data_IF_227015988986
#
_entry.id   IF_227015988986
#
_cell.length_a   1.000
_cell.length_b   1.000
_cell.length_c   1.000
_cell.angle_alpha   90.00
_cell.angle_beta   90.00
_cell.angle_gamma   90.00
#
_symmetry.space_group_name_H-M   'P 1'
#
loop_
_entity.id
_entity.type
_entity.pdbx_description
1 polymer ?
#
# COMPACT_ATOMS: atom_id res chain seq x y z
N UNK A 1 3.02 -10.69 -7.26
CA UNK A 1 3.02 -12.31 -6.37
C UNK A 1 1.49 -12.51 -5.56
N UNK A 2 1.07 -11.79 -4.69
CA UNK A 2 -0.04 -11.71 -3.90
C UNK A 2 -1.14 -11.23 -4.10
N UNK A 3 -1.41 -10.47 -5.15
CA UNK A 3 -2.94 -9.97 -5.19
C UNK A 3 -3.74 -10.87 -6.08
N UNK A 4 -2.92 -12.29 -6.83
CA UNK A 4 -3.09 -13.07 -7.99
C UNK A 4 -3.28 -14.51 -7.90
N UNK A 5 -2.23 -14.96 -6.77
CA UNK A 5 -1.65 -16.19 -6.46
C UNK A 5 -2.80 -16.97 -5.19
N UNK A 6 -3.89 -16.73 -5.35
CA UNK A 6 -4.46 -17.59 -4.30
C UNK A 6 -5.93 -17.95 -4.84
N UNK A 7 -6.59 -18.72 -4.34
CA UNK A 7 -7.85 -19.32 -4.36
C UNK A 7 -8.60 -19.79 -2.93
N UNK A 8 -9.75 -19.37 -2.76
CA UNK A 8 -10.38 -20.10 -1.48
C UNK A 8 -10.71 -21.42 -1.90
N UNK A 9 -10.27 -22.14 -0.50
CA UNK A 9 -10.38 -23.59 -0.60
C UNK A 9 -11.90 -23.57 -0.21
N UNK A 10 -13.07 -23.22 0.52
CA UNK A 10 -14.22 -23.21 0.32
C UNK A 10 -14.58 -21.69 0.02
N UNK A 11 -15.54 -21.87 -1.27
CA UNK A 11 -16.32 -20.62 -1.55
C UNK A 11 -16.91 -20.08 -0.87
N UNK A 12 -17.89 -20.54 0.70
CA UNK A 12 -19.16 -20.71 1.45
C UNK A 12 -18.15 -19.65 2.63
N UNK A 13 -17.49 -20.24 2.82
CA UNK A 13 -16.58 -19.48 4.15
C UNK A 13 -15.86 -18.27 4.11
N UNK A 14 -15.26 -17.79 5.08
CA UNK A 14 -14.36 -16.22 5.12
C UNK A 14 -13.07 -16.37 4.64
N UNK A 15 -12.41 -15.18 4.04
CA UNK A 15 -11.85 -15.00 3.18
C UNK A 15 -10.42 -15.01 5.07
N UNK A 16 -10.38 -15.97 5.01
CA UNK A 16 -8.84 -15.99 6.02
C UNK A 16 -8.08 -16.62 5.40
N UNK A 17 -6.32 -16.21 5.77
CA UNK A 17 -5.18 -17.24 5.61
C UNK A 17 -5.46 -18.44 5.81
N UNK A 18 -6.42 -19.68 6.65
CA UNK A 18 -6.60 -20.77 6.56
C UNK A 18 -7.74 -21.47 5.44
N UNK A 19 -8.29 -20.39 5.25
CA UNK A 19 -9.57 -20.95 4.10
C UNK A 19 -8.48 -20.47 2.45
N UNK A 20 -7.47 -20.12 2.28
CA UNK A 20 -6.82 -19.39 1.15
C UNK A 20 -5.79 -20.82 0.86
N UNK A 21 -5.51 -20.61 -0.63
CA UNK A 21 -3.86 -21.11 -0.96
C UNK A 21 -3.58 -21.16 -2.07
N UNK A 22 -2.60 -20.97 -2.21
CA UNK A 22 -1.76 -20.22 -3.36
C UNK A 22 -1.51 -21.49 -4.63
N UNK A 23 -1.39 -20.95 -5.78
CA UNK A 23 -1.76 -21.42 -7.33
C UNK A 23 -0.87 -21.72 -7.43
N UNK A 24 0.65 -21.28 -7.13
CA UNK A 24 2.40 -21.35 -7.72
C UNK A 24 2.88 -21.46 -6.32
N UNK A 25 4.12 -22.06 -6.20
CA UNK A 25 4.92 -21.87 -5.30
C UNK A 25 6.42 -22.29 -5.66
N UNK A 26 7.23 -21.59 -5.15
CA UNK A 26 8.53 -22.38 -5.68
C UNK A 26 9.24 -23.29 -4.72
N UNK A 27 8.69 -23.21 -3.72
CA UNK A 27 9.16 -24.39 -2.44
C UNK A 27 7.88 -25.24 -2.36
N UNK A 28 6.72 -24.80 -2.14
CA UNK A 28 5.74 -25.72 -2.16
C UNK A 28 5.27 -25.89 -0.46
N UNK A 29 6.19 -25.39 0.34
CA UNK A 29 6.45 -25.69 1.72
C UNK A 29 4.82 -24.30 2.20
N UNK A 30 4.56 -24.82 3.45
CA UNK A 30 3.32 -24.34 4.37
C UNK A 30 4.02 -22.89 4.87
N UNK A 31 5.41 -22.43 4.97
CA UNK A 31 5.67 -21.26 5.38
C UNK A 31 5.95 -20.29 3.94
N UNK A 32 6.23 -20.75 2.58
CA UNK A 32 5.75 -19.88 1.60
C UNK A 32 4.46 -19.83 1.53
N UNK A 33 3.60 -20.58 1.61
CA UNK A 33 2.25 -20.39 1.34
C UNK A 33 1.68 -19.31 2.30
N UNK A 34 1.85 -19.40 3.59
CA UNK A 34 1.55 -18.36 4.69
C UNK A 34 1.67 -17.16 4.65
N UNK A 35 3.35 -16.86 3.80
CA UNK A 35 4.07 -15.96 3.16
C UNK A 35 2.94 -15.00 2.89
N UNK A 36 2.44 -15.89 2.02
CA UNK A 36 1.85 -15.02 0.90
C UNK A 36 0.37 -14.75 0.75
N UNK A 37 -0.59 -15.63 1.58
CA UNK A 37 -1.51 -15.57 2.25
C UNK A 37 -1.90 -14.72 3.29
N UNK A 38 -1.06 -14.69 4.54
CA UNK A 38 -1.05 -13.33 4.98
C UNK A 38 -1.54 -11.96 4.46
N UNK A 39 -0.24 -11.39 3.65
CA UNK A 39 -0.44 -9.99 3.14
C UNK A 39 -1.75 -10.10 2.05
N UNK A 40 -2.41 -11.04 1.57
CA UNK A 40 -3.83 -11.77 0.55
C UNK A 40 -4.77 -10.80 1.50
N UNK A 41 -4.68 -11.78 3.05
CA UNK A 41 -5.54 -11.67 3.74
C UNK A 41 -5.81 -9.72 3.98
N UNK A 42 -4.52 -9.11 4.28
CA UNK A 42 -4.23 -7.53 4.49
C UNK A 42 -5.18 -7.16 3.43
N UNK A 43 -4.55 -7.27 2.72
CA UNK A 43 -5.39 -6.95 1.02
C UNK A 43 -6.59 -6.66 1.01
N UNK A 44 -7.62 -8.06 1.37
CA UNK A 44 -9.10 -8.23 0.91
C UNK A 44 -9.50 -7.63 2.53
N UNK A 45 -8.77 -7.50 3.36
CA UNK A 45 -9.27 -6.66 4.58
C UNK A 45 -9.58 -5.10 4.50
N UNK A 46 -8.67 -4.51 3.33
CA UNK A 46 -8.56 -3.09 2.74
C UNK A 46 -9.71 -2.74 2.39
N UNK A 47 -10.97 -3.84 1.82
CA UNK A 47 -12.01 -3.48 0.82
C UNK A 47 -13.00 -2.80 1.31
N UNK A 48 -13.59 -2.91 2.52
CA UNK A 48 -14.72 -1.96 3.10
C UNK A 48 -14.23 -0.32 2.46
N UNK A 49 -12.94 -0.74 3.23
CA UNK A 49 -12.27 1.24 3.07
C UNK A 49 -12.15 1.77 1.84
N UNK A 50 -11.68 0.74 0.85
CA UNK A 50 -11.43 1.36 -0.69
C UNK A 50 -12.85 1.98 -1.31
N UNK A 51 -14.21 1.08 -0.53
CA UNK A 51 -15.25 1.99 -1.03
C UNK A 51 -15.52 2.98 -0.41
N UNK A 52 -15.61 2.85 0.97
CA UNK A 52 -15.73 4.53 1.91
C UNK A 52 -14.68 5.45 1.19
N UNK A 53 -13.66 4.98 0.47
CA UNK A 53 -12.86 6.23 -0.27
C UNK A 53 -13.54 6.83 -1.37
N UNK A 54 -14.29 5.73 -2.13
CA UNK A 54 -14.95 6.11 -3.11
C UNK A 54 -16.46 6.92 -2.75
N UNK A 55 -17.02 6.73 -1.80
CA UNK A 55 -18.04 7.63 -0.98
C UNK A 55 -17.82 8.70 -0.88
N UNK A 56 -16.22 9.16 -0.04
CA UNK A 56 -16.19 10.17 0.54
C UNK A 56 -15.34 11.14 -0.71
N UNK A 57 -14.91 10.64 -1.71
CA UNK A 57 -14.32 11.22 -2.75
C UNK A 57 -15.56 11.90 -3.58
N UNK A 58 -16.91 11.13 -4.07
CA UNK A 58 -18.09 11.55 -4.31
C UNK A 58 -18.76 12.71 -3.82
N UNK A 59 -18.50 12.50 -2.18
CA UNK A 59 -19.61 13.42 -1.82
C UNK A 59 -18.65 14.77 -2.13
N UNK A 60 -16.88 14.68 -1.65
CA UNK A 60 -16.44 15.94 -1.56
C UNK A 60 -16.25 17.05 -3.12
N UNK A 61 -16.57 15.75 -4.23
CA UNK A 61 -16.91 16.34 -5.61
C UNK A 61 -18.31 16.61 -6.18
N UNK A 62 -18.92 16.34 -4.98
CA UNK A 62 -20.30 17.28 -5.29
C UNK A 62 -20.00 18.61 -4.72
N UNK A 63 -19.99 18.46 -3.43
CA UNK A 63 -19.61 19.55 -2.67
C UNK A 63 -18.68 21.04 -3.23
N UNK A 64 -17.62 20.30 -3.99
CA UNK A 64 -15.84 21.25 -4.34
C UNK A 64 -16.03 20.81 -5.75
N UNK A 65 -16.77 21.08 -6.98
CA UNK A 65 -16.62 20.56 -8.30
C UNK A 65 -15.32 21.35 -8.98
N UNK A 66 -14.83 22.36 -8.81
CA UNK A 66 -13.81 23.01 -8.27
C UNK A 66 -12.69 23.02 -7.48
N UNK A 67 -12.58 21.67 -6.65
CA UNK A 67 -11.68 21.37 -6.01
C UNK A 67 -11.90 22.46 -4.75
N UNK A 68 -11.40 21.68 -3.69
CA UNK A 68 -11.60 22.00 -2.19
C UNK A 68 -10.86 23.30 -2.11
N UNK A 69 -11.82 24.58 -1.19
CA UNK A 69 -10.99 25.68 -1.04
C UNK A 69 -9.74 25.45 0.39
N UNK A 70 -8.82 26.27 0.35
CA UNK A 70 -7.68 26.26 1.33
C UNK A 70 -8.23 26.12 2.61
N UNK A 71 -9.01 26.13 3.15
CA UNK A 71 -10.43 26.74 4.07
C UNK A 71 -11.13 26.05 3.81
N UNK A 72 -11.74 24.43 3.94
CA UNK A 72 -13.32 24.48 3.77
C UNK A 72 -13.93 23.93 5.02
N UNK A 73 -14.74 24.63 5.14
CA UNK A 73 -15.95 24.77 6.34
C UNK A 73 -16.59 23.86 5.91
N UNK A 74 -16.80 22.67 6.43
CA UNK A 74 -17.43 21.28 6.53
C UNK A 74 -18.97 21.75 6.73
N UNK A 75 -19.75 21.06 6.26
CA UNK A 75 -21.08 20.95 6.61
C UNK A 75 -21.33 19.50 7.72
N UNK A 76 -22.60 19.72 8.30
CA UNK A 76 -22.50 18.68 9.19
C UNK A 76 -22.63 17.49 8.63
N UNK A 77 -23.12 16.63 7.14
CA UNK A 77 -23.09 15.71 6.27
C UNK A 77 -21.63 15.97 6.12
N UNK A 78 -20.49 16.81 5.91
CA UNK A 78 -19.49 16.11 5.48
C UNK A 78 -18.35 15.56 6.82
N UNK A 79 -18.85 16.34 7.83
CA UNK A 79 -18.62 15.84 9.20
C UNK A 79 -19.00 14.43 9.63
N UNK A 80 -20.08 13.85 9.46
CA UNK A 80 -20.34 12.60 9.71
C UNK A 80 -19.49 11.64 8.44
N UNK A 81 -20.03 11.81 7.32
CA UNK A 81 -19.10 11.18 6.19
C UNK A 81 -17.23 10.94 6.53
N UNK A 82 -17.21 11.90 6.98
CA UNK A 82 -15.83 12.22 7.23
C UNK A 82 -15.05 11.17 8.96
N UNK A 83 -16.43 11.71 9.91
CA UNK A 83 -15.94 10.54 11.00
C UNK A 83 -16.26 8.74 10.23
N UNK A 84 -17.41 8.94 9.69
CA UNK A 84 -17.28 7.31 9.20
C UNK A 84 -16.46 6.49 8.68
N UNK A 85 -15.61 7.96 7.47
CA UNK A 85 -14.30 7.13 7.02
C UNK A 85 -13.60 6.66 7.85
N UNK A 86 -13.09 7.53 8.63
CA UNK A 86 -12.02 8.14 9.69
C UNK A 86 -11.97 6.55 10.74
N UNK A 87 -13.43 6.11 11.20
CA UNK A 87 -13.68 4.91 12.10
C UNK A 87 -13.05 3.89 11.15
N UNK A 88 -14.00 3.50 9.42
CA UNK A 88 -13.16 2.52 8.61
C UNK A 88 -11.69 2.68 8.50
N UNK A 89 -10.74 3.56 8.77
CA UNK A 89 -9.51 3.42 8.56
C UNK A 89 -8.86 3.00 9.63
N UNK A 90 -9.42 3.39 10.97
CA UNK A 90 -9.05 3.03 12.34
C UNK A 90 -9.44 1.09 12.67
N UNK A 91 -10.72 0.74 11.74
CA UNK A 91 -10.66 -0.62 11.98
C UNK A 91 -10.12 -1.34 11.32
N UNK A 92 -9.87 -1.02 9.63
CA UNK A 92 -9.51 -1.45 9.06
C UNK A 92 -7.66 -1.81 9.45
N UNK A 93 -6.97 -0.54 9.47
CA UNK A 93 -5.82 -0.73 10.21
C UNK A 93 -5.50 -2.13 11.63
N UNK A 94 -6.31 -1.52 12.51
CA UNK A 94 -6.63 -2.79 13.38
C UNK A 94 -6.45 -3.93 12.65
N UNK A 95 -7.17 -4.31 12.36
CA UNK A 95 -7.66 -6.01 11.44
C UNK A 95 -6.12 -6.10 10.60
N UNK A 96 -6.08 -5.26 9.66
CA UNK A 96 -4.26 -5.34 9.17
C UNK A 96 -2.96 -5.59 10.20
N UNK A 97 -3.32 -5.19 11.39
CA UNK A 97 -2.40 -5.09 12.48
C UNK A 97 -2.13 -6.38 12.86
N UNK A 98 -3.56 -7.08 13.48
CA UNK A 98 -3.99 -8.39 13.59
C UNK A 98 -3.36 -9.42 12.61
N UNK A 99 -3.28 -9.58 11.27
CA UNK A 99 -3.51 -10.23 10.53
C UNK A 99 -1.76 -10.42 10.66
N UNK A 100 -1.09 -8.86 9.82
CA UNK A 100 0.19 -9.35 9.84
C UNK A 100 1.24 -9.95 11.03
N UNK A 101 0.76 -9.86 12.26
CA UNK A 101 0.91 -10.78 13.39
C UNK A 101 1.02 -12.50 13.34
N UNK A 102 0.06 -12.71 12.62
CA UNK A 102 -0.41 -14.12 12.26
C UNK A 102 0.67 -14.70 11.10
N UNK A 103 1.53 -13.82 10.81
CA UNK A 103 2.67 -14.04 9.76
C UNK A 103 3.68 -15.46 11.18
N UNK A 104 4.01 -15.13 12.23
CA UNK A 104 4.85 -16.18 13.03
C UNK A 104 3.79 -17.48 12.86
N UNK A 105 2.73 -17.40 12.96
CA UNK A 105 1.66 -18.62 13.02
C UNK A 105 2.01 -19.69 11.95
N UNK A 106 2.70 -19.76 11.26
CA UNK A 106 2.35 -20.37 9.70
C UNK A 106 3.77 -20.09 8.75
N UNK A 107 4.21 -19.16 8.72
CA UNK A 107 5.89 -18.95 8.53
C UNK A 107 7.24 -18.74 9.24
N UNK A 108 7.99 -19.78 9.06
CA UNK A 108 9.48 -20.48 9.97
C UNK A 108 10.15 -19.18 9.75
N UNK A 109 10.98 -18.30 10.44
CA UNK A 109 11.80 -17.42 9.80
C UNK A 109 13.04 -18.06 9.29
N UNK A 110 13.78 -19.33 9.41
CA UNK A 110 14.63 -19.87 8.93
C UNK A 110 14.43 -20.11 7.19
N UNK A 111 13.38 -20.86 7.06
CA UNK A 111 12.51 -21.13 5.93
C UNK A 111 12.39 -20.33 5.20
N UNK A 112 12.16 -19.36 5.68
CA UNK A 112 11.80 -17.75 5.24
C UNK A 112 12.70 -17.42 4.03
N UNK A 113 14.12 -16.91 5.10
CA UNK A 113 15.12 -16.48 5.51
C UNK A 113 16.27 -17.05 4.26
N UNK A 114 15.72 -18.29 4.44
CA UNK A 114 17.11 -19.29 3.50
C UNK A 114 16.81 -20.04 2.08
N UNK A 115 15.22 -20.60 2.18
CA UNK A 115 14.39 -20.75 1.46
C UNK A 115 13.53 -20.13 0.26
N UNK A 116 13.00 -19.11 0.88
CA UNK A 116 11.99 -17.98 0.00
C UNK A 116 12.29 -17.23 -0.06
N UNK A 117 13.23 -16.33 0.73
CA UNK A 117 13.87 -14.88 0.28
C UNK A 117 14.86 -14.66 -0.80
N UNK A 118 15.33 -15.96 -1.65
CA UNK A 118 16.57 -15.83 -2.50
C UNK A 118 15.56 -15.54 -3.70
N UNK A 119 14.43 -16.01 -3.99
CA UNK A 119 13.23 -16.32 -5.12
C UNK A 119 12.70 -14.59 -5.15
N UNK A 120 12.64 -14.33 -3.85
CA UNK A 120 12.24 -12.94 -4.06
C UNK A 120 13.02 -11.90 -4.24
N UNK A 121 14.17 -12.08 -4.31
CA UNK A 121 15.14 -10.98 -4.31
C UNK A 121 14.90 -10.75 -6.16
N UNK A 122 15.09 -9.37 -6.32
CA UNK A 122 15.54 -8.84 -7.63
C UNK A 122 17.00 -9.03 -8.08
N UNK A 123 17.76 -8.42 -9.24
CA UNK A 123 19.03 -8.44 -9.83
C UNK A 123 18.95 -6.47 -10.17
N UNK A 124 20.74 -6.74 -10.05
CA UNK A 124 20.87 -5.04 -10.41
C UNK A 124 21.47 -4.62 -8.53
N UNK A 125 20.74 -5.22 -7.75
CA UNK A 125 21.12 -4.93 -6.60
C UNK A 125 21.27 -6.00 -5.89
N UNK A 126 21.16 -6.89 -5.83
CA UNK A 126 21.69 -8.51 -5.53
C UNK A 126 23.34 -8.96 -5.57
N UNK A 127 23.61 -9.65 -5.04
CA UNK A 127 25.03 -9.90 -4.99
C UNK A 127 25.43 -11.31 -6.51
N UNK A 128 24.05 -11.77 -6.25
CA UNK A 128 23.85 -12.78 -7.31
C UNK A 128 24.46 -12.30 -9.09
N UNK A 129 23.61 -11.52 -9.08
CA UNK A 129 23.25 -10.28 -10.74
C UNK A 129 23.90 -8.88 -9.88
N UNK A 130 24.56 -8.87 -10.51
CA UNK A 130 25.06 -6.96 -10.02
C UNK A 130 24.43 -6.16 -11.44
N UNK A 131 24.85 -6.57 -12.40
CA UNK A 131 24.67 -5.99 -13.17
C UNK A 131 23.21 -6.21 -14.05
N UNK A 132 22.57 -7.35 -13.58
CA UNK A 132 20.87 -7.54 -13.81
C UNK A 132 20.81 -8.42 -14.67
N UNK A 133 19.74 -8.46 -15.84
CA UNK A 133 19.55 -10.13 -15.84
C UNK A 133 19.44 -9.38 -17.52
N UNK A 134 19.70 -10.00 -18.47
CA UNK A 134 19.65 -10.15 -19.58
C UNK A 134 18.35 -10.89 -20.40
N UNK A 135 17.18 -10.12 -20.91
CA UNK A 135 16.02 -10.65 -21.39
C UNK A 135 16.21 -11.22 -23.00
N UNK A 136 16.13 -12.46 -23.21
CA UNK A 136 17.45 -13.11 -24.55
C UNK A 136 15.96 -13.04 -25.60
N UNK A 137 15.95 -11.72 -26.50
CA UNK A 137 14.85 -11.78 -27.58
C UNK A 137 13.85 -10.16 -27.14
N UNK A 138 14.80 -9.86 -25.98
CA UNK A 138 14.09 -8.64 -25.99
C UNK A 138 14.97 -7.08 -25.54
N UNK A 139 15.74 -7.37 -24.78
CA UNK A 139 17.32 -6.91 -24.28
C UNK A 139 18.43 -7.07 -24.40
N UNK A 140 19.33 -7.18 -25.38
CA UNK A 140 20.72 -7.43 -25.36
C UNK A 140 21.59 -6.67 -24.17
N UNK A 141 21.43 -5.65 -23.40
CA UNK A 141 21.98 -5.18 -22.40
C UNK A 141 21.12 -5.59 -21.06
N UNK A 142 21.73 -6.35 -20.03
CA UNK A 142 21.06 -6.61 -18.74
C UNK A 142 20.44 -5.74 -17.71
N UNK A 143 19.12 -5.71 -18.06
CA UNK A 143 17.99 -5.20 -17.11
C UNK A 143 17.85 -5.35 -15.69
N UNK A 144 17.67 -4.06 -15.14
CA UNK A 144 18.04 -4.21 -13.10
C UNK A 144 16.38 -3.85 -12.67
N UNK A 145 15.70 -4.66 -12.16
CA UNK A 145 14.57 -4.88 -11.47
C UNK A 145 14.78 -5.03 -9.92
N UNK A 146 14.19 -4.11 -8.81
CA UNK A 146 13.43 -4.39 -7.72
C UNK A 146 13.66 -5.71 -7.39
N UNK A 147 13.62 -6.49 -6.34
CA UNK A 147 12.77 -7.45 -5.57
C UNK A 147 11.28 -7.25 -5.39
N UNK A 148 10.70 -8.32 -4.88
CA UNK A 148 9.49 -8.58 -4.25
C UNK A 148 9.35 -7.44 -2.67
N UNK A 149 8.54 -6.58 -2.44
CA UNK A 149 8.67 -5.60 -1.41
C UNK A 149 7.12 -5.39 -1.08
N UNK A 150 6.88 -5.20 0.10
CA UNK A 150 5.91 -4.59 0.95
C UNK A 150 5.44 -3.62 0.33
N UNK A 151 6.33 -2.48 0.31
CA UNK A 151 6.49 -0.99 -1.00
C UNK A 151 5.51 -0.81 -1.76
N UNK A 152 5.17 -2.21 -2.81
CA UNK A 152 4.52 -2.68 -3.65
C UNK A 152 3.13 -2.74 -3.48
N UNK A 153 2.47 -2.87 -2.49
CA UNK A 153 0.96 -2.48 -1.57
C UNK A 153 0.39 -1.50 -1.84
N UNK A 154 -0.66 -1.21 -2.71
CA UNK A 154 -1.46 -0.05 -3.04
C UNK A 154 -1.55 0.65 -1.85
N UNK A 155 -2.50 -0.88 -1.04
CA UNK A 155 -3.25 -0.33 -0.11
C UNK A 155 -2.59 0.21 1.33
N UNK A 156 -1.71 -0.48 1.24
CA UNK A 156 -0.24 0.66 2.03
C UNK A 156 -0.36 1.77 1.63
N UNK A 157 0.00 2.18 0.34
CA UNK A 157 0.27 3.68 0.03
C UNK A 157 -0.68 4.34 0.53
N UNK A 158 -1.76 3.97 -0.29
CA UNK A 158 -3.44 4.63 0.25
C UNK A 158 -3.29 5.02 1.11
N UNK A 159 -2.88 4.09 2.17
CA UNK A 159 -2.88 4.81 3.58
C UNK A 159 -2.23 6.18 3.68
N UNK A 160 -0.85 6.83 2.89
CA UNK A 160 -0.02 7.24 3.43
C UNK A 160 -0.27 8.83 2.29
N UNK A 161 -1.15 8.41 1.59
CA UNK A 161 -1.70 9.14 0.24
C UNK A 161 -2.46 10.04 1.19
N UNK A 162 -3.71 9.16 1.93
CA UNK A 162 -5.03 9.77 2.12
C UNK A 162 -5.14 10.26 4.08
N UNK A 163 -3.65 9.98 4.50
CA UNK A 163 -3.60 10.60 5.69
C UNK A 163 -2.27 11.80 6.17
N UNK A 164 -1.98 11.92 4.48
CA UNK A 164 -1.00 13.04 3.97
C UNK A 164 0.26 12.67 4.80
N UNK A 165 0.75 11.02 4.73
CA UNK A 165 2.46 11.00 5.29
C UNK A 165 2.84 11.51 4.42
N UNK A 166 4.07 12.16 4.16
CA UNK A 166 5.10 12.34 3.09
C UNK A 166 6.60 11.95 3.62
N UNK A 167 6.89 11.13 2.54
CA UNK A 167 7.83 9.98 2.70
C UNK A 167 9.55 10.91 1.96
N UNK A 168 10.52 11.17 2.70
CA UNK A 168 11.42 11.80 2.09
C UNK A 168 12.16 10.99 1.11
N UNK A 169 12.42 9.23 1.59
CA UNK A 169 12.90 8.75 0.70
C UNK A 169 12.32 8.15 -0.29
N UNK A 170 12.69 8.41 -1.78
CA UNK A 170 12.27 8.55 -2.90
C UNK A 170 11.60 6.66 -2.95
N UNK A 171 11.83 5.72 -2.20
CA UNK A 171 11.55 4.57 -2.77
C UNK A 171 10.18 3.98 -2.91
N UNK A 172 9.29 4.23 -1.89
CA UNK A 172 8.05 4.21 -2.29
C UNK A 172 7.55 4.76 -3.56
N UNK A 173 7.69 6.18 -3.89
CA UNK A 173 7.45 6.30 -4.95
C UNK A 173 7.88 5.30 -6.37
N UNK A 174 9.29 5.11 -6.38
CA UNK A 174 9.80 3.76 -7.36
C UNK A 174 8.77 2.95 -7.39
N UNK A 175 8.52 2.07 -6.14
CA UNK A 175 7.87 1.05 -6.18
C UNK A 175 5.96 1.23 -6.33
N UNK A 176 5.73 2.68 -7.16
CA UNK A 176 4.48 2.45 -7.52
C UNK A 176 4.61 2.02 -9.09
N UNK A 177 5.62 2.30 -9.46
CA UNK A 177 6.21 1.37 -11.12
C UNK A 177 5.66 -0.48 -11.32
N UNK A 178 5.94 -0.51 -9.90
CA UNK A 178 5.69 -2.33 -9.84
C UNK A 178 4.74 -2.78 -9.09
N UNK A 179 3.34 -1.64 -9.49
CA UNK A 179 2.13 -1.97 -8.90
C UNK A 179 1.65 -1.82 -10.51
N UNK A 180 0.27 -2.28 -10.34
CA UNK A 180 -0.78 -2.76 -11.67
C UNK A 180 -0.86 -1.06 -12.30
N UNK A 181 -1.04 -0.68 -13.33
CA UNK A 181 -1.37 0.78 -13.95
C UNK A 181 -2.48 1.06 -13.30
N UNK A 182 -3.45 0.70 -13.02
CA UNK A 182 -4.73 1.36 -12.55
C UNK A 182 -4.58 1.67 -11.24
N UNK A 183 -4.04 1.03 -10.32
CA UNK A 183 -3.82 0.64 -9.02
C UNK A 183 -2.72 1.99 -8.85
N UNK A 184 -1.65 2.64 -9.49
CA UNK A 184 -1.00 3.84 -9.86
C UNK A 184 -1.57 4.94 -9.99
N UNK A 185 -2.46 4.71 -10.69
CA UNK A 185 -3.23 6.01 -11.28
C UNK A 185 -4.18 6.01 -10.07
N UNK A 186 -4.31 5.13 -9.52
CA UNK A 186 -5.94 5.39 -8.49
C UNK A 186 -5.23 6.43 -7.58
N UNK A 187 -4.06 5.35 -7.03
CA UNK A 187 -3.16 6.41 -5.76
C UNK A 187 -2.64 7.96 -6.29
N UNK A 188 -2.23 8.19 -7.41
CA UNK A 188 -1.90 9.57 -7.99
C UNK A 188 -3.22 10.33 -7.77
N UNK A 189 -4.24 9.88 -8.26
CA UNK A 189 -6.34 10.49 -8.40
C UNK A 189 -6.38 10.60 -6.51
N UNK A 190 -6.45 10.03 -6.01
CA UNK A 190 -6.49 10.39 -4.50
C UNK A 190 -5.15 11.28 -3.84
N UNK A 191 -4.42 12.00 -4.51
CA UNK A 191 -3.73 13.13 -3.43
C UNK A 191 -4.44 14.05 -3.59
N UNK A 192 -5.52 14.83 -3.99
CA UNK A 192 -6.01 16.02 -3.77
C UNK A 192 -7.00 15.66 -2.62
N UNK A 193 -7.47 14.49 -2.42
CA UNK A 193 -8.76 14.05 -1.65
C UNK A 193 -7.90 14.19 -0.35
N UNK A 194 -6.69 13.29 -0.01
CA UNK A 194 -5.82 13.27 1.14
C UNK A 194 -5.88 14.63 1.68
N UNK A 195 -5.29 16.08 1.00
CA UNK A 195 -5.48 17.35 1.09
C UNK A 195 -7.04 18.03 1.66
N UNK A 196 -7.72 17.66 0.93
CA UNK A 196 -9.00 17.85 1.18
C UNK A 196 -9.08 17.42 2.48
N UNK A 197 -9.39 15.76 3.03
CA UNK A 197 -9.59 15.28 3.78
C UNK A 197 -8.83 16.04 5.22
N UNK A 198 -7.65 16.21 5.35
CA UNK A 198 -6.68 17.13 5.95
C UNK A 198 -7.44 18.19 6.30
N UNK A 199 -7.60 19.06 5.44
CA UNK A 199 -8.16 20.35 5.63
C UNK A 199 -9.26 20.29 6.08
N UNK A 200 -10.11 19.28 5.77
CA UNK A 200 -11.93 19.36 6.96
C UNK A 200 -11.60 19.25 7.85
N UNK A 201 -10.58 18.12 8.22
CA UNK A 201 -10.40 17.66 9.97
C UNK A 201 -9.84 18.82 10.56
N UNK A 202 -9.02 19.75 10.15
CA UNK A 202 -8.27 20.76 10.44
C UNK A 202 -9.50 21.89 11.11
N UNK A 203 -10.83 22.54 9.87
CA UNK A 203 -11.48 23.10 9.75
C UNK A 203 -12.54 23.02 10.74
N UNK A 204 -12.62 21.59 11.31
CA UNK A 204 -13.83 21.20 11.87
C UNK A 204 -13.30 21.46 13.39
N UNK A 205 -12.16 21.66 13.93
CA UNK A 205 -11.71 22.13 15.21
C UNK A 205 -12.13 23.30 15.86
N UNK A 206 -12.41 24.74 14.70
CA UNK A 206 -12.20 25.87 15.12
C UNK A 206 -13.62 26.81 15.48
N UNK A 207 -14.67 26.07 15.49
CA UNK A 207 -16.25 26.97 15.47
C UNK A 207 -17.22 26.37 16.94
N UNK A 208 -16.83 25.50 17.67
CA UNK A 208 -17.93 24.63 18.48
C UNK A 208 -17.35 24.99 19.88
N UNK A 209 -18.02 25.69 20.70
CA UNK A 209 -17.35 25.76 22.46
C UNK A 209 -17.86 24.50 22.96
N UNK A 210 -17.90 23.49 22.45
CA UNK A 210 -17.98 22.16 23.42
C UNK A 210 -17.56 21.19 23.18
N UNK A 211 -16.30 21.21 23.51
CA UNK A 211 -15.44 19.59 24.02
C UNK A 211 -15.13 18.81 23.07
N UNK A 212 -15.42 18.62 21.67
CA UNK A 212 -15.22 17.32 21.15
C UNK A 212 -14.52 18.05 19.71
N UNK A 213 -13.40 18.09 19.96
CA UNK A 213 -12.05 17.58 19.05
C UNK A 213 -12.27 16.48 18.11
N UNK A 214 -13.31 16.02 17.68
CA UNK A 214 -13.48 14.42 17.53
C UNK A 214 -12.88 13.81 16.30
N UNK A 215 -12.77 14.61 15.19
CA UNK A 215 -12.38 14.48 13.79
C UNK A 215 -10.91 14.57 13.58
N UNK A 216 -10.32 15.57 14.36
CA UNK A 216 -9.05 15.81 14.81
C UNK A 216 -8.09 14.57 15.53
N UNK A 217 -9.12 14.28 16.31
CA UNK A 217 -8.44 13.25 17.23
C UNK A 217 -8.31 11.82 16.53
N UNK A 218 -9.77 11.66 15.91
CA UNK A 218 -9.92 10.58 15.40
C UNK A 218 -8.65 10.09 13.97
N UNK A 219 -8.37 11.68 13.46
CA UNK A 219 -7.63 11.66 12.56
C UNK A 219 -6.15 11.01 13.13
N UNK A 220 -6.08 11.55 13.87
CA UNK A 220 -4.77 10.96 14.73
C UNK A 220 -4.45 9.86 15.71
N UNK A 221 -5.31 9.13 15.86
CA UNK A 221 -5.52 7.72 16.19
C UNK A 221 -5.19 6.93 14.67
N UNK A 222 -5.83 7.18 13.65
CA UNK A 222 -5.47 6.80 12.35
C UNK A 222 -4.11 6.53 12.18
N UNK A 223 -3.60 7.44 12.75
CA UNK A 223 -2.26 7.46 12.41
C UNK A 223 -1.03 6.85 13.26
N UNK A 224 -1.87 7.27 14.52
CA UNK A 224 -1.11 5.90 15.42
C UNK A 224 -1.12 4.48 15.19
N UNK A 225 -2.62 3.88 14.82
CA UNK A 225 -3.00 2.86 14.20
C UNK A 225 -2.32 2.33 12.63
N UNK A 226 -1.86 3.65 11.73
CA UNK A 226 -0.65 2.98 11.02
C UNK A 226 0.64 2.82 11.33
N UNK A 227 0.81 3.61 12.62
CA UNK A 227 2.27 3.43 13.07
C UNK A 227 2.62 2.03 13.98
N UNK A 228 1.50 1.81 14.00
CA UNK A 228 1.46 0.38 15.14
C UNK A 228 1.41 -0.52 14.28
N UNK A 229 1.12 -0.54 12.60
CA UNK A 229 1.02 -1.45 12.08
C UNK A 229 2.87 -1.69 10.96
N UNK A 230 3.45 -0.51 11.22
CA UNK A 230 4.35 -0.21 10.83
C UNK A 230 5.84 -0.83 12.04
N UNK A 231 5.08 -0.67 12.79
CA UNK A 231 5.88 -1.05 14.47
C UNK A 231 5.25 -2.65 14.49
N UNK A 232 4.39 -3.46 13.93
CA UNK A 232 4.46 -4.81 13.59
C UNK A 232 5.40 -5.38 12.97
N UNK A 233 5.00 -4.93 12.10
CA UNK A 233 5.73 -5.06 10.28
C UNK A 233 7.35 -4.87 10.58
N UNK A 234 7.92 -3.96 11.38
CA UNK A 234 9.70 -4.08 11.73
C UNK A 234 10.09 -4.89 12.61
N UNK A 235 8.90 -4.85 13.92
CA UNK A 235 9.21 -6.29 14.50
C UNK A 235 9.38 -7.81 13.79
N UNK A 236 8.51 -8.01 12.65
CA UNK A 236 8.76 -9.45 11.59
C UNK A 236 9.76 -8.92 10.63
N UNK A 237 10.25 -7.52 10.37
CA UNK A 237 11.93 -8.00 9.55
C UNK A 237 13.09 -7.91 10.57
N UNK A 238 12.79 -7.50 11.86
CA UNK A 238 13.85 -8.12 13.03
C UNK A 238 14.30 -9.71 12.81
N UNK A 239 13.01 -9.96 13.16
CA UNK A 239 12.79 -11.31 13.54
C UNK A 239 13.32 -12.32 12.30
N UNK A 240 12.81 -12.71 11.04
CA UNK A 240 12.42 -12.93 9.70
C UNK A 240 13.78 -12.38 8.75
N UNK A 241 14.95 -11.35 8.98
CA UNK A 241 15.89 -11.01 8.21
C UNK A 241 17.36 -10.66 9.57
N UNK A 242 16.89 -9.85 10.33
CA UNK A 242 18.28 -9.04 11.07
C UNK A 242 18.75 -10.17 12.01
N UNK A 243 17.59 -10.60 12.31
CA UNK A 243 18.41 -11.75 13.58
C UNK A 243 19.11 -13.42 13.00
N UNK A 244 18.14 -13.66 11.48
CA UNK A 244 18.46 -14.98 10.90
C UNK A 244 19.62 -14.42 9.90
N UNK A 245 20.41 -13.53 9.84
CA UNK A 245 21.50 -12.77 9.19
C UNK A 245 22.55 -12.98 10.17
N UNK A 246 22.38 -12.61 11.69
CA UNK A 246 23.00 -12.23 12.73
C UNK A 246 23.85 -13.77 13.02
N UNK A 247 22.55 -14.55 12.83
CA UNK A 247 22.79 -16.13 13.41
C UNK A 247 23.83 -17.22 12.22
N UNK A 248 23.67 -16.65 11.17
CA UNK A 248 23.99 -17.38 9.72
C UNK A 248 25.89 -17.03 9.98
N UNK A 249 26.10 -15.19 10.27
CA UNK A 249 27.46 -14.99 10.45
C UNK A 249 27.82 -15.72 11.43
N UNK A 250 27.14 -16.05 12.53
CA UNK A 250 27.76 -16.41 14.02
C UNK A 250 28.25 -18.11 13.45
N UNK A 251 27.64 -18.66 12.39
CA UNK A 251 27.33 -19.91 12.49
C UNK A 251 28.94 -19.87 11.74
N UNK A 252 28.68 -19.19 10.42
CA UNK A 252 30.27 -19.23 9.51
C UNK A 252 31.59 -18.45 9.96
N UNK A 253 31.37 -18.30 11.09
CA UNK A 253 32.72 -17.60 12.14
C UNK A 253 33.09 -19.07 13.15
N UNK A 254 32.93 -20.27 13.03
CA UNK A 254 33.29 -20.77 14.00
C UNK A 254 35.58 -20.51 14.77
N UNK A 255 35.57 -19.96 15.68
CA UNK A 255 36.52 -19.45 16.63
C UNK A 255 37.21 -18.22 15.82
N UNK A 256 36.62 -17.13 16.96
CA UNK A 256 37.12 -15.84 16.76
C UNK A 256 36.32 -14.65 17.40
N UNK A 257 36.42 -14.26 18.52
CA UNK A 257 36.06 -12.90 19.31
C UNK A 257 35.57 -11.36 19.08
N UNK A 258 35.17 -11.45 17.57
CA UNK A 258 34.36 -10.27 17.29
C UNK A 258 33.28 -10.07 17.27
N UNK A 259 32.44 -10.07 17.85
CA UNK A 259 30.75 -9.90 18.09
C UNK A 259 30.47 -8.44 17.90
N UNK A 260 31.78 -7.59 17.90
CA UNK A 260 30.87 -6.25 17.45
C UNK A 260 31.41 -5.79 15.37
N UNK A 261 32.28 -7.12 14.76
CA UNK A 261 32.06 -7.17 13.77
C UNK A 261 30.63 -7.85 12.67
N UNK A 262 30.20 -8.80 13.51
CA UNK A 262 28.85 -9.69 13.54
C UNK A 262 27.23 -8.53 13.06
N UNK A 263 27.48 -7.91 14.47
CA UNK A 263 26.42 -7.02 14.59
C UNK A 263 26.25 -5.60 13.73
N UNK A 264 27.81 -5.19 13.38
CA UNK A 264 27.71 -4.01 12.03
C UNK A 264 27.78 -4.75 10.84
N UNK A 265 27.82 -6.05 10.21
CA UNK A 265 26.92 -6.53 9.39
C UNK A 265 25.68 -6.90 9.03
N UNK A 266 25.41 -6.90 10.47
CA UNK A 266 23.55 -7.53 10.62
C UNK A 266 22.66 -5.66 10.31
N UNK A 267 23.87 -4.77 10.97
CA UNK A 267 23.36 -3.35 10.47
C UNK A 267 22.89 -3.30 9.16
N UNK A 268 23.96 -3.46 8.45
CA UNK A 268 23.58 -3.23 6.53
C UNK A 268 22.62 -3.73 5.89
N UNK A 269 21.98 -5.01 7.38
CA UNK A 269 21.21 -5.79 5.93
C UNK A 269 19.92 -5.30 5.06
N UNK A 270 19.99 -5.98 3.69
CA UNK A 270 19.13 -5.00 2.69
C UNK A 270 17.82 -5.48 2.56
N UNK A 271 16.63 -5.21 1.96
CA UNK A 271 15.30 -5.88 2.09
C UNK A 271 15.69 -6.29 0.36
N UNK A 272 14.61 -6.99 -0.25
CA UNK A 272 14.61 -7.70 -1.49
C UNK A 272 14.03 -6.87 -2.48
N UNK A 273 14.00 -5.38 -1.77
CA UNK A 273 13.57 -4.48 -2.43
C UNK A 273 15.40 -3.49 -2.63
N UNK A 274 16.26 -3.89 -2.29
CA UNK A 274 17.10 -3.29 -2.00
C UNK A 274 17.96 -2.18 -1.14
N UNK A 275 16.87 -1.52 -0.10
CA UNK A 275 16.79 -0.50 0.66
C UNK A 275 17.75 -0.98 2.20
N UNK A 276 18.26 -0.38 2.66
CA UNK A 276 18.60 -0.46 4.13
C UNK A 276 17.48 -0.40 4.98
N UNK A 277 17.02 -2.12 5.31
CA UNK A 277 15.13 -2.33 6.11
C UNK A 277 15.57 -1.31 7.21
N UNK A 278 16.17 -1.20 8.35
CA UNK A 278 15.89 -0.66 9.56
C UNK A 278 15.56 0.13 9.43
N UNK A 279 16.75 1.64 9.00
CA UNK A 279 16.75 2.88 8.80
C UNK A 279 14.97 3.53 8.21
N UNK A 280 15.06 2.70 6.87
CA UNK A 280 14.23 3.05 6.10
C UNK A 280 12.35 2.75 6.74
N UNK A 281 12.24 1.77 7.40
CA UNK A 281 11.16 1.01 8.24
C UNK A 281 11.15 2.41 9.21
N UNK A 282 11.94 2.43 10.11
CA UNK A 282 11.99 3.69 11.08
C UNK A 282 11.96 5.12 10.66
N UNK A 283 12.22 5.28 9.74
CA UNK A 283 12.01 6.92 9.10
C UNK A 283 10.43 7.12 8.40
N UNK A 284 10.04 5.36 8.15
CA UNK A 284 8.28 5.80 7.30
C UNK A 284 7.71 5.98 8.82
N UNK A 285 7.85 5.18 9.80
CA UNK A 285 7.09 5.45 11.12
C UNK A 285 7.54 6.69 11.74
N UNK A 286 8.94 7.38 11.64
CA UNK A 286 8.80 8.72 12.20
C UNK A 286 7.64 9.70 11.36
N UNK A 287 7.91 9.13 10.04
CA UNK A 287 6.89 10.27 9.03
C UNK A 287 5.60 10.33 9.16
N UNK A 288 5.19 8.72 9.65
CA UNK A 288 3.77 8.82 10.26
C UNK A 288 3.43 9.68 11.52
N UNK A 289 4.25 9.40 12.52
CA UNK A 289 3.75 10.25 13.35
C UNK A 289 3.84 11.59 13.78
N UNK A 290 5.44 12.45 12.77
CA UNK A 290 4.96 13.97 12.37
C UNK A 290 4.06 14.41 11.46
N UNK A 291 3.11 13.09 10.96
CA UNK A 291 2.14 14.17 10.18
C UNK A 291 0.47 14.33 10.80
N UNK A 292 0.76 13.64 12.60
CA UNK A 292 -0.18 14.06 13.46
C UNK A 292 -0.73 15.56 13.17
N UNK A 293 -1.89 16.10 13.33
CA UNK A 293 -2.08 17.52 13.36
C UNK A 293 -1.83 17.85 14.86
N UNK A 294 -1.90 17.20 15.95
CA UNK A 294 -1.81 18.01 17.25
C UNK A 294 0.11 17.58 17.54
N UNK A 295 0.81 17.26 16.30
CA UNK A 295 2.59 17.15 17.20
C UNK A 295 3.30 18.46 17.03
N UNK A 296 3.38 18.87 18.56
CA UNK A 296 4.22 19.62 19.47
C UNK A 296 5.33 19.25 18.89
N UNK A 297 6.16 19.51 17.84
CA UNK A 297 7.33 19.43 17.53
C UNK A 297 8.47 20.74 18.34
N UNK A 298 9.31 21.12 18.84
CA UNK A 298 10.31 21.79 19.19
C UNK A 298 11.02 22.66 18.25
N UNK A 299 10.73 23.75 18.04
CA UNK A 299 11.20 24.17 16.26
C UNK A 299 12.09 23.97 16.06
N UNK A 300 12.28 23.24 14.65
CA UNK A 300 13.14 23.96 13.28
C UNK A 300 12.91 22.52 12.08
N UNK A 301 12.88 22.97 11.47
CA UNK A 301 12.33 22.40 10.17
C UNK A 301 10.98 22.81 9.43
N UNK A 302 11.04 23.88 8.48
CA UNK A 302 9.39 24.07 7.56
C UNK A 302 9.51 23.44 6.73
N UNK A 303 8.38 22.61 6.60
CA UNK A 303 8.32 21.84 5.08
C UNK A 303 8.25 23.14 4.09
N UNK A 304 8.79 21.89 3.02
CA UNK A 304 8.44 22.53 1.53
C UNK A 304 6.98 22.95 1.39
N UNK A 305 6.83 24.07 0.85
CA UNK A 305 5.07 24.27 -0.29
C UNK A 305 4.96 23.67 -1.26
N UNK A 306 3.72 23.53 -1.27
CA UNK A 306 3.55 23.08 -2.81
C UNK A 306 3.82 23.44 -4.04
N UNK A 307 4.30 22.94 -5.05
CA UNK A 307 4.31 23.65 -6.57
C UNK A 307 3.77 22.25 -7.00
N UNK A 308 2.44 22.79 -7.59
CA UNK A 308 1.43 21.98 -8.33
C UNK A 308 0.36 21.84 -7.26
N UNK A 309 -0.63 22.67 -7.51
CA UNK A 309 -2.48 22.03 -6.50
C UNK A 309 -3.13 21.73 -8.29
N UNK A 310 -3.51 20.55 -7.96
CA UNK A 310 -4.33 19.89 -9.09
C UNK A 310 -5.27 19.39 -8.61
N UNK A 311 -7.12 20.51 -9.49
CA UNK A 311 -8.06 20.55 -8.62
C UNK A 311 -8.70 18.98 -9.21
N UNK A 312 -9.78 18.46 -7.87
CA UNK A 312 -10.22 17.42 -8.67
C UNK A 312 -11.21 17.78 -9.80
N UNK A 313 -11.21 17.45 -10.70
CA UNK A 313 -12.22 17.94 -12.40
C UNK A 313 -13.32 16.84 -12.10
N UNK A 314 -14.70 17.17 -12.50
CA UNK A 314 -15.82 16.72 -12.60
C UNK A 314 -16.03 15.14 -13.73
N UNK A 315 -14.68 15.24 -14.16
CA UNK A 315 -14.49 13.87 -14.92
C UNK A 315 -13.40 13.31 -14.62
N UNK A 316 -12.60 13.35 -14.00
CA UNK A 316 -11.39 12.60 -13.08
C UNK A 316 -11.18 11.23 -13.29
N UNK A 317 -10.18 11.10 -13.01
CA UNK A 317 -10.15 8.70 -13.25
C UNK A 317 -10.87 8.17 -12.14
N UNK A 318 -10.68 8.82 -11.16
CA UNK A 318 -11.47 8.54 -9.84
C UNK A 318 -13.07 8.34 -10.00
N UNK A 319 -14.16 8.95 -10.86
CA UNK A 319 -15.40 8.81 -10.82
C UNK A 319 -15.90 7.82 -11.90
N UNK A 320 -14.83 7.66 -13.05
CA UNK A 320 -15.29 7.16 -14.13
C UNK A 320 -14.61 5.20 -13.88
N UNK A 321 -13.67 5.40 -12.53
CA UNK A 321 -13.27 4.19 -11.50
C UNK A 321 -14.83 3.39 -10.44
N UNK A 322 -15.19 4.64 -9.84
CA UNK A 322 -16.46 4.24 -9.04
C UNK A 322 -17.46 3.75 -9.68
N UNK A 323 -18.06 4.43 -11.10
CA UNK A 323 -19.21 4.15 -11.88
C UNK A 323 -18.41 2.58 -12.37
N UNK A 324 -17.54 2.16 -12.77
CA UNK A 324 -17.74 0.91 -12.96
C UNK A 324 -17.27 -0.08 -12.12
N UNK A 325 -16.89 0.07 -10.72
CA UNK A 325 -16.72 -0.46 -9.86
C UNK A 325 -18.32 -1.06 -9.14
N UNK A 326 -18.98 0.33 -9.45
CA UNK A 326 -20.48 0.16 -8.62
C UNK A 326 -21.86 -0.66 -9.74
N UNK A 327 -21.29 -0.51 -10.87
CA UNK A 327 -22.24 -1.52 -12.36
C UNK A 327 -22.16 -2.78 -12.07
N UNK A 328 -20.94 -3.15 -11.91
CA UNK A 328 -20.61 -4.50 -11.29
C UNK A 328 -20.88 -5.20 -10.14
N UNK A 329 -20.70 -5.00 -9.06
CA UNK A 329 -21.76 -5.15 -7.84
C UNK A 329 -22.57 -5.76 -8.04
N UNK A 330 -23.71 -5.07 -8.93
CA UNK A 330 -24.99 -4.86 -9.32
C UNK A 330 -25.52 -6.10 -9.90
N UNK A 331 -25.01 -6.51 -10.78
CA UNK A 331 -25.78 -7.43 -12.00
C UNK A 331 -25.32 -8.99 -11.77
N UNK A 332 -26.18 -9.56 -12.28
CA UNK A 332 -26.27 -10.83 -12.95
C UNK A 332 -26.49 -10.76 -14.23
N UNK A 333 -25.41 -11.31 -14.51
CA UNK A 333 -25.46 -11.30 -16.05
C UNK A 333 -25.89 -12.37 -17.03
N UNK A 334 -27.06 -12.24 -17.08
CA UNK A 334 -27.67 -13.06 -18.43
C UNK A 334 -27.67 -12.99 -19.90
N UNK A 335 -26.86 -13.80 -21.00
CA UNK A 335 -26.75 -13.89 -22.17
C UNK A 335 -28.28 -13.40 -23.00
N UNK A 336 -28.23 -12.96 -24.31
CA UNK A 336 -29.45 -12.26 -25.29
C UNK A 336 -29.84 -14.03 -25.74
N UNK A 337 -29.75 -14.95 -25.33
CA UNK A 337 -30.48 -16.28 -25.25
C UNK A 337 -31.16 -16.72 -24.04
N UNK A 338 -31.27 -15.74 -22.79
CA UNK A 338 -31.91 -16.39 -21.28
C UNK A 338 -31.19 -17.31 -20.44
N UNK A 339 -29.88 -17.85 -20.70
CA UNK A 339 -28.97 -18.91 -20.16
C UNK A 339 -28.11 -18.51 -19.33
N UNK A 340 -27.55 -18.67 -18.02
CA UNK A 340 -26.63 -18.28 -17.25
C UNK A 340 -25.20 -18.07 -17.60
N UNK A 341 -24.32 -17.48 -17.99
CA UNK A 341 -23.23 -17.84 -18.24
C UNK A 341 -22.48 -18.08 -17.34
N UNK A 342 -22.01 -19.08 -17.57
CA UNK A 342 -20.79 -19.85 -16.14
C UNK A 342 -19.11 -18.69 -16.40
N UNK A 343 -19.53 -17.38 -15.75
CA UNK A 343 -18.21 -16.88 -15.74
C UNK A 343 -17.53 -17.82 -14.66
N UNK A 344 -15.81 -17.42 -15.38
CA UNK A 344 -14.90 -18.05 -14.33
C UNK A 344 -14.71 -16.66 -13.84
N UNK A 345 -14.83 -16.71 -12.02
CA UNK A 345 -15.14 -15.59 -11.60
C UNK A 345 -13.27 -15.22 -11.43
N UNK A 346 -13.36 -14.18 -11.84
CA UNK A 346 -12.08 -13.28 -11.47
C UNK A 346 -12.57 -12.12 -10.71
N UNK A 347 -12.09 -12.01 -9.41
CA UNK A 347 -12.63 -10.75 -8.74
C UNK A 347 -12.14 -9.34 -9.06
N UNK A 348 -12.69 -8.54 -9.40
CA UNK A 348 -12.20 -7.18 -8.93
C UNK A 348 -10.60 -6.38 -9.11
N UNK A 349 -10.10 -7.01 -10.54
CA UNK A 349 -9.33 -6.11 -11.65
C UNK A 349 -9.82 -5.13 -12.18
N UNK A 350 -9.61 -4.19 -12.16
CA UNK A 350 -10.37 -3.37 -13.64
C UNK A 350 -10.32 -3.84 -14.98
N UNK A 351 -11.17 -4.66 -15.69
CA UNK A 351 -11.20 -5.74 -16.63
C UNK A 351 -10.28 -4.74 -18.10
N UNK A 352 -9.57 -5.32 -18.90
CA UNK A 352 -8.89 -5.11 -20.10
C UNK A 352 -9.58 -4.60 -20.64
N UNK A 353 -11.21 -4.74 -21.24
CA UNK A 353 -11.87 -4.26 -21.65
C UNK A 353 -12.48 -2.99 -21.92
N UNK A 354 -11.75 -2.17 -20.43
CA UNK A 354 -12.08 -0.99 -19.75
C UNK A 354 -10.40 0.21 -21.03
N UNK A 355 -9.41 -0.83 -21.27
CA UNK A 355 -8.37 -0.21 -21.96
C UNK A 355 -8.61 0.33 -23.27
N UNK A 356 -9.51 -0.60 -24.09
CA UNK A 356 -10.07 -0.15 -25.47
C UNK A 356 -10.20 1.62 -25.97
N UNK A 357 -10.84 1.72 -25.21
CA UNK A 357 -12.07 3.16 -25.50
C UNK A 357 -11.30 4.73 -24.84
N UNK A 358 -10.13 3.88 -23.90
CA UNK A 358 -9.54 5.49 -23.74
C UNK A 358 -8.08 5.84 -24.37
N UNK A 359 -7.85 5.17 -25.58
CA UNK A 359 -6.50 5.25 -26.57
C UNK A 359 -7.15 6.77 -27.49
N UNK A 360 -8.21 7.07 -27.92
CA UNK A 360 -8.67 7.72 -28.76
C UNK A 360 -8.48 8.85 -28.52
N UNK A 361 -8.25 9.29 -27.19
CA UNK A 361 -8.68 10.79 -26.59
C UNK A 361 -7.46 11.84 -26.44
N UNK A 362 -6.20 11.42 -26.86
CA UNK A 362 -4.98 12.38 -25.88
C UNK A 362 -4.64 12.87 -27.58
N UNK A 363 -3.86 14.14 -27.81
CA UNK A 363 -3.30 14.64 -28.62
C UNK A 363 -1.61 14.32 -28.70
N UNK A 364 -1.04 13.94 -29.83
CA UNK A 364 0.40 13.37 -30.12
C UNK A 364 1.31 14.46 -29.38
N UNK A 365 1.90 14.58 -28.97
CA UNK A 365 3.14 15.45 -28.35
C UNK A 365 4.15 16.13 -29.29
N UNK A 366 3.77 17.54 -29.48
CA UNK A 366 5.01 18.75 -29.88
C UNK A 366 6.03 18.14 -29.90
N UNK A 367 6.83 17.35 -31.01
CA UNK A 367 8.15 17.22 -31.35
C UNK A 367 8.83 19.22 -31.32
N UNK A 368 8.92 19.79 -30.80
CA UNK A 368 9.91 20.97 -30.48
C UNK A 368 11.49 20.40 -30.26
N UNK A 369 12.09 20.67 -31.08
CA UNK A 369 13.78 20.67 -31.58
C UNK A 369 14.14 21.68 -30.24
N UNK A 370 15.03 21.30 -29.27
CA UNK A 370 16.69 21.18 -29.13
C UNK A 370 17.54 20.74 -27.63
#
# INVERSE_FOLDING_TARGET
>A
MDLWNWAKIDKDEPFTPENLKCHSHFTGSRSEEWFHLVPCAIEHAGTPLVNKTFDLATHLNQLFPNGPPSTPKPTPDTERITAEYLSCVSTTLTEMTALIRRMREGCDPREFYLKQRPFLAGFGSSEALPDGLVYEGVSTEPLKFNGASAGQSSLVQMFDVLLGVRHRDPFLAKMRQYMPADHRMFLEALEPLGEALRGIVGASGSGSGSGDHTLARRFDECLDKLAAFRSAHMGLVHTYIIQMKREQAAAEHDHDQDHHEAHHAASKAKGTGGTELIPFLKQCKEETTEAKLNHTIPHSHSLPQPHHQQHLRKDGPLLQLASSVRARSAGSLCDSSGSPVVAADTPTCVPAELVHGLAEALPEPDTGDV
#
